data_IF_332681659174
#
_entry.id   IF_332681659174
#
_cell.length_a   1.000
_cell.length_b   1.000
_cell.length_c   1.000
_cell.angle_alpha   90.00
_cell.angle_beta   90.00
_cell.angle_gamma   90.00
#
_symmetry.space_group_name_H-M   'P 1'
#
loop_
_entity.id
_entity.type
_entity.pdbx_description
1 polymer ?
#
# COMPACT_ATOMS: atom_id res chain seq x y z
N UNK A 1 9.58 -11.54 -34.63
CA UNK A 1 11.04 -10.61 -33.79
C UNK A 1 10.23 -10.07 -33.18
N UNK A 2 9.86 -10.20 -31.75
CA UNK A 2 9.69 -9.39 -31.10
C UNK A 2 11.20 -7.75 -30.40
N UNK A 3 9.42 -6.96 -30.88
CA UNK A 3 10.27 -5.50 -30.51
C UNK A 3 11.17 -5.66 -28.81
N UNK A 4 12.57 -5.43 -28.91
CA UNK A 4 12.89 -5.18 -27.87
C UNK A 4 12.64 -3.90 -26.52
N UNK A 5 11.46 -3.50 -26.50
CA UNK A 5 11.22 -2.10 -26.00
C UNK A 5 11.79 -1.67 -25.22
N UNK A 6 11.86 -0.51 -25.39
CA UNK A 6 13.51 0.20 -24.07
C UNK A 6 12.18 0.22 -22.88
N UNK A 7 13.20 -0.51 -21.79
CA UNK A 7 12.59 -0.42 -20.41
C UNK A 7 12.93 1.12 -20.01
N UNK A 8 11.52 1.65 -19.53
CA UNK A 8 12.05 3.23 -18.70
C UNK A 8 11.56 3.01 -17.51
N UNK A 9 12.23 3.81 -16.37
CA UNK A 9 12.09 3.64 -15.40
C UNK A 9 11.97 4.98 -14.85
N UNK A 10 11.06 5.26 -13.46
CA UNK A 10 11.17 6.68 -12.39
C UNK A 10 10.84 6.63 -11.43
N UNK A 11 11.72 7.41 -10.24
CA UNK A 11 12.12 7.01 -9.06
C UNK A 11 11.32 8.13 -8.38
N UNK A 12 10.53 8.23 -7.26
CA UNK A 12 10.18 9.69 -6.66
C UNK A 12 9.84 8.55 -4.72
N UNK A 13 9.99 9.69 -4.39
CA UNK A 13 8.80 9.35 -2.86
C UNK A 13 7.45 9.42 -2.66
N UNK A 14 7.07 8.53 -2.06
CA UNK A 14 5.95 8.78 -2.04
C UNK A 14 5.44 7.54 -0.51
N UNK A 15 4.44 7.81 0.39
CA UNK A 15 4.28 6.77 0.92
C UNK A 15 4.79 6.61 2.06
N UNK A 16 5.69 7.53 2.29
CA UNK A 16 6.82 7.27 3.53
C UNK A 16 7.77 6.24 2.94
N UNK A 17 7.89 5.99 2.06
CA UNK A 17 8.97 5.48 1.34
C UNK A 17 9.56 5.70 -0.09
N UNK A 18 10.51 5.34 -1.00
CA UNK A 18 10.99 5.04 -1.84
C UNK A 18 9.84 4.34 -2.78
N UNK A 19 9.81 5.25 -4.13
CA UNK A 19 8.79 4.11 -5.26
C UNK A 19 9.54 4.37 -5.99
N UNK A 20 9.47 3.11 -7.51
CA UNK A 20 9.48 3.23 -8.73
C UNK A 20 8.84 2.73 -9.60
N UNK A 21 8.37 3.45 -10.81
CA UNK A 21 7.37 3.32 -12.00
C UNK A 21 8.44 2.48 -12.96
N UNK A 22 8.63 1.10 -13.69
CA UNK A 22 8.53 0.96 -14.41
C UNK A 22 7.94 0.37 -15.70
N UNK A 23 8.50 0.86 -16.99
CA UNK A 23 7.42 0.19 -18.36
C UNK A 23 8.48 -0.07 -19.56
N UNK A 24 7.51 -0.60 -20.48
CA UNK A 24 8.01 -1.41 -21.76
C UNK A 24 7.39 -0.73 -22.33
N UNK A 25 8.36 -0.05 -23.49
CA UNK A 25 7.93 1.01 -24.91
C UNK A 25 6.52 2.07 -24.09
N UNK A 26 6.62 2.60 -23.25
CA UNK A 26 6.23 3.73 -22.27
C UNK A 26 7.29 5.04 -22.32
N UNK A 27 6.43 6.28 -22.48
CA UNK A 27 6.89 7.19 -22.51
C UNK A 27 7.22 7.73 -20.82
N UNK A 28 8.35 8.88 -20.40
CA UNK A 28 8.68 9.41 -19.08
C UNK A 28 7.73 10.19 -19.05
N UNK A 29 6.85 10.68 -20.17
CA UNK A 29 5.64 11.33 -19.32
C UNK A 29 4.49 10.50 -18.91
N UNK A 30 4.32 9.09 -19.40
CA UNK A 30 3.34 8.18 -18.76
C UNK A 30 3.72 8.05 -17.53
N UNK A 31 5.53 7.88 -17.22
CA UNK A 31 5.33 7.39 -15.79
C UNK A 31 5.67 8.86 -14.80
N UNK A 32 5.96 10.29 -15.27
CA UNK A 32 5.39 11.28 -14.79
C UNK A 32 4.03 11.17 -13.69
N UNK A 33 2.73 10.94 -14.94
CA UNK A 33 1.84 10.55 -14.74
C UNK A 33 1.02 9.92 -13.95
N UNK A 34 1.65 8.46 -13.73
CA UNK A 34 1.59 7.64 -12.58
C UNK A 34 1.97 8.05 -11.07
N UNK A 35 3.81 8.75 -11.09
CA UNK A 35 3.43 9.33 -9.65
C UNK A 35 2.50 10.26 -9.35
N UNK A 36 2.08 10.94 -9.91
CA UNK A 36 0.94 12.25 -9.65
C UNK A 36 -0.05 11.32 -9.34
N UNK A 37 -0.53 9.99 -9.96
CA UNK A 37 -1.48 9.44 -9.13
C UNK A 37 -1.00 8.65 -8.33
N UNK A 38 -0.20 8.56 -7.71
CA UNK A 38 0.50 7.54 -6.33
C UNK A 38 0.19 8.75 -5.70
N UNK A 39 0.83 10.31 -5.38
CA UNK A 39 0.64 11.24 -4.81
C UNK A 39 -0.74 11.43 -4.15
N UNK A 40 -1.41 11.49 -5.66
CA UNK A 40 -2.85 12.14 -5.26
C UNK A 40 -3.57 10.80 -4.28
N UNK A 41 -3.02 9.96 -4.83
CA UNK A 41 -4.55 8.65 -3.87
C UNK A 41 -3.10 8.55 -2.36
N UNK A 42 -2.45 8.79 -2.47
CA UNK A 42 -1.64 8.91 -1.10
C UNK A 42 -1.72 9.90 -0.27
N UNK A 43 -2.40 10.98 -0.85
CA UNK A 43 -2.82 12.70 0.24
C UNK A 43 -4.44 12.11 0.41
N UNK A 44 -4.98 11.38 0.01
CA UNK A 44 -6.39 11.07 0.50
C UNK A 44 -6.16 10.01 1.50
N UNK A 45 -5.65 8.88 1.13
CA UNK A 45 -5.26 7.85 1.91
C UNK A 45 -4.67 7.36 3.60
N UNK A 46 -3.45 8.88 3.72
CA UNK A 46 -2.74 9.07 4.67
C UNK A 46 -3.50 9.75 5.65
N UNK A 47 -3.29 8.68 7.19
CA UNK A 47 -3.81 9.33 8.56
C UNK A 47 -3.01 10.37 8.74
N UNK A 48 -2.13 11.16 8.07
CA UNK A 48 -1.19 11.76 8.88
C UNK A 48 -1.61 13.34 8.36
N UNK A 49 -2.30 13.54 7.76
CA UNK A 49 -3.19 14.56 7.06
C UNK A 49 -4.55 15.02 7.49
N UNK A 50 -4.98 16.38 8.41
CA UNK A 50 -6.40 16.33 8.43
C UNK A 50 -7.16 16.50 7.57
N UNK A 51 -6.95 16.60 6.13
CA UNK A 51 -7.70 16.43 5.40
C UNK A 51 -7.65 15.99 4.23
N UNK A 52 -7.05 14.50 4.79
CA UNK A 52 -7.03 13.31 4.14
C UNK A 52 -8.99 12.67 3.88
N UNK A 53 -9.20 12.46 2.72
CA UNK A 53 -10.42 11.40 2.91
C UNK A 53 -10.44 9.95 4.10
N UNK A 54 -9.30 9.46 4.38
CA UNK A 54 -9.51 8.54 5.56
C UNK A 54 -9.58 9.12 7.01
N UNK A 55 -9.09 10.62 6.84
CA UNK A 55 -8.64 11.10 8.28
C UNK A 55 -10.21 11.39 8.30
N UNK A 56 -10.78 11.90 7.56
CA UNK A 56 -12.41 12.43 7.54
C UNK A 56 -13.40 11.40 7.98
N UNK A 57 -12.98 9.69 7.01
CA UNK A 57 -13.93 8.75 7.45
C UNK A 57 -13.80 8.02 8.80
N UNK A 58 -12.62 8.35 9.25
CA UNK A 58 -11.70 7.97 10.79
C UNK A 58 -12.80 8.48 12.02
N UNK A 59 -13.11 10.18 11.49
CA UNK A 59 -13.81 11.11 12.09
C UNK A 59 -14.74 11.20 12.37
N UNK A 60 -15.65 10.54 11.53
CA UNK A 60 -17.18 10.00 11.34
C UNK A 60 -17.87 9.81 12.15
N UNK A 61 -17.52 9.25 13.07
CA UNK A 61 -18.44 8.62 14.66
C UNK A 61 -19.49 8.15 14.39
N UNK A 62 -19.68 6.91 13.08
CA UNK A 62 -20.84 6.26 13.01
C UNK A 62 -21.50 6.75 11.76
N UNK A 63 -21.27 8.04 11.31
CA UNK A 63 -22.06 8.48 10.33
C UNK A 63 -21.50 8.35 8.93
N UNK A 64 -22.40 8.46 8.18
CA UNK A 64 -21.74 7.96 6.27
C UNK A 64 -21.24 9.40 6.14
N UNK A 65 -20.21 9.39 5.25
CA UNK A 65 -19.35 9.96 4.64
C UNK A 65 -18.89 9.85 3.07
N UNK A 66 -19.39 10.68 2.38
CA UNK A 66 -18.63 10.66 0.70
C UNK A 66 -17.43 10.11 0.60
N UNK A 67 -17.15 9.02 -0.40
CA UNK A 67 -16.27 8.58 -0.79
C UNK A 67 -15.60 8.96 -2.15
N UNK A 68 -14.58 8.92 -2.59
CA UNK A 68 -14.12 9.01 -4.27
C UNK A 68 -14.15 7.44 -3.91
N UNK A 69 -14.53 6.85 -5.32
CA UNK A 69 -14.22 5.96 -6.08
C UNK A 69 -13.24 4.99 -5.96
N UNK A 70 -11.83 5.60 -6.00
CA UNK A 70 -11.22 4.81 -5.45
C UNK A 70 -10.72 4.51 -4.29
N UNK A 71 -10.97 5.31 -3.21
CA UNK A 71 -11.34 4.92 -1.81
C UNK A 71 -12.08 3.82 -1.49
N UNK A 72 -13.08 4.30 -2.10
CA UNK A 72 -13.91 3.06 -2.01
C UNK A 72 -13.31 1.30 -2.33
N UNK A 73 -12.77 1.57 -3.82
CA UNK A 73 -12.45 0.18 -4.01
C UNK A 73 -11.28 -0.36 -3.46
N UNK A 74 -10.61 0.64 -2.79
CA UNK A 74 -9.15 0.39 -1.73
C UNK A 74 -10.13 -0.47 -0.38
N UNK A 75 -11.21 0.30 -0.18
CA UNK A 75 -12.01 -0.25 1.13
C UNK A 75 -12.66 -1.52 0.95
N UNK A 76 -12.83 -1.69 -0.45
CA UNK A 76 -13.67 -2.97 -0.65
C UNK A 76 -12.54 -4.24 -0.62
N UNK A 77 -11.54 -3.71 -1.25
CA UNK A 77 -10.33 -4.61 -1.43
C UNK A 77 -9.66 -4.97 0.16
N UNK A 78 -9.89 -4.06 1.24
CA UNK A 78 -9.57 -4.24 2.35
C UNK A 78 -10.69 -5.44 2.73
N UNK A 79 -11.52 -5.12 3.10
CA UNK A 79 -12.49 -6.10 3.08
C UNK A 79 -12.41 -7.65 2.41
N UNK A 80 -12.27 -7.73 1.68
CA UNK A 80 -11.88 -8.73 0.29
C UNK A 80 -10.29 -9.58 1.12
N UNK A 81 -9.43 -8.94 1.28
CA UNK A 81 -8.13 -8.98 1.85
C UNK A 81 -8.26 -9.71 3.66
N UNK A 82 -9.07 -9.10 4.27
CA UNK A 82 -9.81 -9.39 5.63
C UNK A 82 -10.34 -10.91 5.24
N UNK A 83 -11.38 -10.93 4.40
CA UNK A 83 -12.02 -12.12 4.47
C UNK A 83 -11.21 -13.50 3.77
N UNK A 84 -10.44 -13.29 2.81
CA UNK A 84 -9.67 -13.88 2.45
C UNK A 84 -8.50 -14.47 3.28
N UNK A 85 -7.95 -13.95 4.16
CA UNK A 85 -6.73 -14.21 4.97
C UNK A 85 -7.39 -14.69 6.24
N UNK A 86 -8.68 -14.86 6.40
CA UNK A 86 -9.19 -14.98 7.48
C UNK A 86 -9.17 -14.27 8.62
N UNK A 87 -9.02 -12.83 8.12
CA UNK A 87 -8.77 -11.95 9.08
C UNK A 87 -7.41 -11.34 9.90
N UNK A 88 -6.13 -12.10 9.19
CA UNK A 88 -5.21 -11.71 9.40
C UNK A 88 -4.66 -10.55 8.47
N UNK A 89 -5.16 -9.98 7.57
CA UNK A 89 -5.24 -8.93 7.13
C UNK A 89 -6.11 -8.20 7.43
N UNK A 90 -6.17 -7.07 8.49
CA UNK A 90 -6.67 -6.22 8.98
C UNK A 90 -6.54 -4.26 9.34
N UNK A 91 -7.77 -3.81 8.44
CA UNK A 91 -7.18 -2.04 8.26
C UNK A 91 -7.84 -1.34 9.58
N UNK A 92 -8.84 -2.36 10.53
CA UNK A 92 -9.06 -1.80 11.42
C UNK A 92 -8.20 -1.64 12.63
N UNK A 93 -7.13 -1.22 12.63
CA UNK A 93 -6.11 -1.40 13.46
C UNK A 93 -5.41 -0.19 14.01
N UNK A 94 -6.05 1.21 13.41
CA UNK A 94 -5.83 2.30 13.70
C UNK A 94 -5.42 2.43 15.45
N UNK A 95 -6.43 1.74 16.25
CA UNK A 95 -6.29 2.53 17.52
C UNK A 95 -5.14 1.42 17.99
N UNK A 96 -4.76 0.27 17.62
CA UNK A 96 -3.73 0.03 18.07
C UNK A 96 -2.12 0.49 17.35
N UNK A 97 -2.38 1.02 16.87
CA UNK A 97 -0.85 1.71 15.78
C UNK A 97 -0.57 2.60 16.61
N UNK A 98 -2.02 3.44 17.04
CA UNK A 98 -2.16 4.78 17.83
C UNK A 98 -1.28 4.31 19.49
N UNK A 99 -2.11 3.03 20.08
CA UNK A 99 -1.52 3.28 21.52
C UNK A 99 0.03 2.50 21.12
N UNK A 100 0.43 2.13 20.18
CA UNK A 100 2.23 1.81 20.20
C UNK A 100 3.09 2.96 20.04
N UNK A 101 2.46 4.48 19.65
CA UNK A 101 3.10 4.91 19.78
C UNK A 101 2.71 5.66 18.03
N UNK A 102 2.65 4.87 17.18
CA UNK A 102 2.88 4.87 15.77
C UNK A 102 1.78 6.59 15.56
N UNK A 103 1.96 7.76 15.78
CA UNK A 103 0.79 8.75 15.66
C UNK A 103 1.05 9.85 14.46
N UNK A 104 3.02 9.46 14.12
CA UNK A 104 4.10 10.54 13.20
C UNK A 104 4.18 9.38 11.79
N UNK A 105 4.37 9.94 10.74
CA UNK A 105 5.30 9.23 9.54
C UNK A 105 6.47 8.95 9.84
N UNK A 106 6.96 7.43 9.50
CA UNK A 106 7.88 7.02 10.50
C UNK A 106 9.60 7.75 9.65
N UNK A 107 9.45 8.87 8.53
CA UNK A 107 10.08 9.62 8.34
C UNK A 107 10.75 10.55 8.95
N UNK A 108 9.81 10.66 10.02
CA UNK A 108 10.24 11.95 11.09
C UNK A 108 10.97 11.12 12.67
N UNK A 109 11.32 9.82 12.41
CA UNK A 109 11.73 9.44 13.16
C UNK A 109 10.74 8.24 13.92
N UNK A 110 11.57 7.34 14.90
CA UNK A 110 10.88 6.10 15.60
C UNK A 110 9.85 6.82 16.35
N UNK A 111 8.63 6.14 16.71
CA UNK A 111 7.59 5.97 17.86
C UNK A 111 8.00 6.01 19.09
N UNK A 112 7.74 6.84 19.90
CA UNK A 112 8.05 6.50 21.55
C UNK A 112 7.03 5.95 21.64
N UNK A 113 7.28 4.73 22.58
CA UNK A 113 5.93 3.48 22.59
C UNK A 113 5.20 4.43 23.98
N UNK A 114 4.24 4.45 23.68
CA UNK A 114 3.11 4.16 24.97
C UNK A 114 2.90 2.82 25.22
N UNK A 115 3.13 2.79 26.29
CA UNK A 115 2.63 1.43 26.97
C UNK A 115 0.97 1.60 27.11
N UNK A 116 0.39 1.55 26.50
CA UNK A 116 -1.08 2.20 26.10
C UNK A 116 -1.45 0.70 26.37
N UNK A 117 -3.20 -0.02 26.95
CA UNK A 117 -3.71 -1.32 26.68
C UNK A 117 -3.68 -1.09 25.75
N UNK A 118 -3.37 -2.24 24.31
CA UNK A 118 -4.19 -2.44 23.44
C UNK A 118 -4.97 -3.22 23.38
N UNK A 119 -6.43 -2.95 23.25
CA UNK A 119 -7.12 -4.21 22.63
C UNK A 119 -7.09 -4.34 21.34
N UNK A 120 -7.28 -6.01 21.35
CA UNK A 120 -7.43 -6.56 19.84
C UNK A 120 -8.85 -5.63 19.12
N UNK A 121 -7.57 -5.46 17.66
CA UNK A 121 -8.56 -4.52 16.57
C UNK A 121 -9.78 -5.21 16.12
N UNK A 122 -10.78 -4.45 16.09
CA UNK A 122 -12.50 -5.46 16.01
C UNK A 122 -12.39 -6.10 14.47
N UNK A 123 -12.50 -7.08 14.24
CA UNK A 123 -12.89 -7.31 12.53
C UNK A 123 -13.29 -6.24 11.64
N UNK A 124 -12.78 -6.15 10.35
CA UNK A 124 -12.96 -5.14 9.65
C UNK A 124 -14.58 -5.55 8.99
N UNK A 125 -15.43 -6.54 8.72
CA UNK A 125 -16.52 -6.68 8.21
C UNK A 125 -17.60 -6.30 9.41
N UNK A 126 -16.69 -6.09 10.63
CA UNK A 126 -18.29 -5.96 11.83
C UNK A 126 -18.47 -3.98 11.67
N UNK A 127 -17.24 -3.31 11.56
CA UNK A 127 -17.12 -2.50 12.09
C UNK A 127 -17.21 -1.21 10.34
N UNK A 128 -16.51 -1.83 9.34
CA UNK A 128 -16.37 -1.33 8.25
C UNK A 128 -17.77 -1.22 7.45
N UNK A 129 -19.00 -0.71 6.69
CA UNK A 129 -19.95 -0.69 5.71
C UNK A 129 -19.40 0.48 4.80
N UNK A 130 -19.42 -0.35 3.42
CA UNK A 130 -19.27 0.43 2.23
C UNK A 130 -20.20 0.11 1.36
N UNK A 131 -20.57 1.36 1.05
CA UNK A 131 -21.90 1.27 -0.45
C UNK A 131 -21.26 2.73 -1.80
N UNK A 132 -21.99 2.65 -2.96
CA UNK A 132 -21.87 3.30 -3.49
C UNK A 132 -21.42 4.56 -3.69
N UNK A 133 -20.00 5.17 -3.17
CA UNK A 133 -19.67 6.49 -3.24
C UNK A 133 -19.79 7.30 -2.08
N UNK A 134 -19.78 6.03 -0.60
CA UNK A 134 -20.34 6.06 0.91
C UNK A 134 -19.69 5.11 1.51
N UNK A 135 -19.06 5.83 2.44
CA UNK A 135 -18.36 4.58 3.35
C UNK A 135 -18.95 4.56 5.10
N UNK A 136 -18.84 4.29 5.82
CA UNK A 136 -19.24 4.39 7.65
C UNK A 136 -18.37 3.14 8.28
N UNK A 137 -17.93 3.93 9.23
CA UNK A 137 -17.03 3.12 10.44
C UNK A 137 -17.92 3.09 11.77
N UNK A 138 -17.90 2.72 12.31
CA UNK A 138 -18.11 2.34 13.92
C UNK A 138 -17.88 3.10 14.59
N UNK A 139 -18.62 4.07 15.76
CA UNK A 139 -18.21 4.89 16.67
C UNK A 139 -16.91 4.33 17.33
N UNK A 140 -16.05 4.90 17.78
CA UNK A 140 -15.03 4.41 18.32
C UNK A 140 -13.39 3.97 17.64
N UNK A 141 -13.83 3.16 16.60
CA UNK A 141 -13.44 2.57 15.48
C UNK A 141 -12.25 3.41 14.36
N UNK A 142 -11.71 2.86 14.16
CA UNK A 142 -10.18 3.86 13.10
C UNK A 142 -9.65 2.25 12.36
N UNK A 143 -9.39 3.01 11.07
CA UNK A 143 -8.63 2.28 10.02
C UNK A 143 -7.25 2.98 9.37
N UNK A 144 -6.40 1.95 9.31
CA UNK A 144 -5.21 1.96 8.57
C UNK A 144 -4.90 1.69 7.42
N UNK A 145 -5.05 2.10 6.24
CA UNK A 145 -4.56 1.47 4.98
C UNK A 145 -3.09 1.37 4.77
N UNK A 146 -2.45 1.43 5.28
CA UNK A 146 -0.88 1.49 4.94
C UNK A 146 -0.47 0.21 4.77
N UNK A 147 -1.05 -1.30 5.42
CA UNK A 147 -0.62 -2.22 4.97
C UNK A 147 -1.14 -3.18 4.20
N UNK A 148 -2.27 -2.01 3.15
CA UNK A 148 -2.97 -2.64 2.06
C UNK A 148 -2.63 -2.03 0.65
N UNK A 149 -2.71 -0.85 1.03
CA UNK A 149 -2.97 0.56 -0.13
C UNK A 149 -1.46 0.07 -0.77
N UNK A 150 -0.54 -0.40 -0.70
CA UNK A 150 1.15 -0.16 -1.73
C UNK A 150 0.62 -0.94 -2.99
N UNK A 151 0.02 -2.65 -1.86
CA UNK A 151 -0.40 -3.92 -3.24
C UNK A 151 -1.29 -3.13 -4.13
N UNK A 152 -2.22 -2.81 -3.51
CA UNK A 152 -3.57 -2.22 -3.95
C UNK A 152 -3.03 -1.44 -5.30
N UNK A 153 -2.05 -0.01 -4.98
CA UNK A 153 -1.74 0.43 -6.01
C UNK A 153 -1.15 0.09 -7.20
N UNK A 154 0.08 -1.13 -6.92
CA UNK A 154 0.96 -2.06 -7.69
C UNK A 154 -0.49 -2.90 -8.68
N UNK A 155 -1.07 -3.23 -8.11
CA UNK A 155 -2.05 -4.55 -8.29
C UNK A 155 -3.38 -3.60 -9.70
N UNK A 156 -3.70 -2.20 -9.45
CA UNK A 156 -4.72 -1.53 -9.82
C UNK A 156 -4.26 -0.90 -11.81
N UNK A 157 -4.87 -1.93 -12.57
CA UNK A 157 -4.36 -1.56 -13.75
C UNK A 157 -5.03 -0.03 -14.32
N UNK A 158 -4.54 0.79 -14.38
CA UNK A 158 -4.88 2.29 -14.89
C UNK A 158 -4.21 2.79 -16.41
N UNK A 159 -4.88 2.90 -17.42
CA UNK A 159 -4.35 3.13 -19.16
C UNK A 159 -3.85 4.82 -18.78
N UNK A 160 -3.12 5.60 -18.96
CA UNK A 160 -1.61 4.69 -19.53
C UNK A 160 -0.69 4.34 -18.33
N UNK A 161 -1.14 4.30 -17.19
CA UNK A 161 -0.11 4.54 -16.41
C UNK A 161 0.41 2.99 -16.04
N UNK A 162 2.09 2.46 -15.90
CA UNK A 162 1.96 1.46 -16.17
C UNK A 162 2.63 1.09 -14.48
N UNK A 163 1.95 -0.60 -14.13
CA UNK A 163 2.65 -0.97 -12.71
C UNK A 163 3.53 -0.39 -11.77
N UNK A 164 2.74 -0.05 -10.34
CA UNK A 164 3.27 0.98 -9.60
C UNK A 164 4.47 -0.37 -8.67
N UNK A 165 5.94 0.14 -8.83
CA UNK A 165 6.60 -0.72 -7.59
C UNK A 165 6.93 0.10 -6.68
N UNK A 166 6.47 -0.02 -5.58
CA UNK A 166 6.94 0.81 -4.37
C UNK A 166 8.43 -0.32 -3.98
N UNK A 167 9.17 1.08 -3.93
CA UNK A 167 11.01 0.52 -3.13
C UNK A 167 10.85 0.21 -1.45
N UNK A 168 11.30 -0.60 -1.12
CA UNK A 168 11.84 -1.10 0.03
C UNK A 168 11.13 -1.49 1.43
N UNK A 169 9.68 -1.79 1.24
CA UNK A 169 8.52 -2.07 1.67
C UNK A 169 7.29 -3.23 0.76
N UNK A 170 8.38 -3.61 -0.11
CA UNK A 170 8.21 -5.20 -0.36
C UNK A 170 7.04 -5.35 -1.40
N UNK A 171 6.31 -4.36 -1.77
CA UNK A 171 5.13 -4.51 -2.64
C UNK A 171 5.85 -4.58 -4.18
N UNK A 172 5.71 -5.16 -5.00
CA UNK A 172 5.86 -5.58 -6.41
C UNK A 172 4.92 -6.24 -7.27
N UNK A 173 4.27 -5.43 -7.47
CA UNK A 173 3.11 -6.18 -8.59
C UNK A 173 4.16 -6.32 -10.37
N UNK A 174 3.79 -7.03 -10.98
CA UNK A 174 3.98 -7.17 -12.28
C UNK A 174 2.62 -7.76 -12.85
N UNK A 175 2.14 -6.88 -13.93
CA UNK A 175 1.03 -7.44 -14.82
C UNK A 175 1.46 -7.43 -16.35
N UNK A 176 1.72 -8.48 -16.89
CA UNK A 176 2.55 -7.95 -18.36
C UNK A 176 1.18 -8.32 -19.22
N UNK A 177 0.46 -7.30 -19.97
CA UNK A 177 -0.16 -7.33 -21.13
C UNK A 177 0.79 -7.55 -22.15
N UNK A 178 1.17 -8.83 -22.49
CA UNK A 178 1.23 -9.74 -23.58
C UNK A 178 0.85 -10.97 -23.24
N UNK A 179 0.11 -11.93 -24.17
CA UNK A 179 -0.12 -12.98 -24.92
C UNK A 179 1.07 -13.55 -25.67
N UNK A 180 2.17 -14.31 -24.74
CA UNK A 180 2.75 -15.24 -25.63
C UNK A 180 4.05 -16.09 -24.26
N UNK A 181 3.59 -17.20 -24.69
CA UNK A 181 4.12 -18.28 -23.48
C UNK A 181 5.78 -18.08 -23.41
N UNK A 182 6.23 -16.90 -23.04
CA UNK A 182 8.18 -17.57 -22.60
C UNK A 182 8.15 -17.19 -21.40
N UNK A 183 8.63 -17.99 -20.44
CA UNK A 183 9.78 -17.59 -19.11
C UNK A 183 11.09 -16.49 -19.05
N UNK A 184 10.64 -15.75 -17.73
CA UNK A 184 11.52 -14.55 -17.99
C UNK A 184 11.64 -14.63 -16.24
N UNK A 185 13.05 -13.76 -15.80
CA UNK A 185 13.28 -14.21 -15.03
C UNK A 185 12.61 -12.66 -13.76
N UNK A 186 12.57 -13.35 -12.88
CA UNK A 186 12.25 -11.97 -11.51
C UNK A 186 13.97 -11.99 -10.52
N UNK A 187 13.40 -10.63 -10.04
CA UNK A 187 14.60 -9.99 -9.40
C UNK A 187 14.12 -9.69 -8.02
N UNK A 188 14.57 -10.50 -7.16
CA UNK A 188 14.23 -10.61 -5.43
C UNK A 188 16.14 -9.91 -4.98
N UNK A 189 15.60 -9.05 -3.91
CA UNK A 189 16.77 -8.10 -3.48
C UNK A 189 16.43 -8.87 -2.26
N UNK A 190 17.82 -9.63 -1.27
CA UNK A 190 17.87 -10.67 -0.41
C UNK A 190 18.00 -9.76 0.35
N UNK A 191 17.86 -9.65 1.78
CA UNK A 191 18.26 -8.69 2.97
C UNK A 191 19.44 -9.11 3.45
N UNK A 192 20.69 -8.37 2.52
CA UNK A 192 22.10 -8.39 3.35
C UNK A 192 23.14 -8.55 2.12
N UNK A 193 23.43 -7.37 1.55
CA UNK A 193 24.48 -6.63 0.47
C UNK A 193 23.60 -6.65 -0.75
N UNK A 194 24.65 -5.59 -1.35
CA UNK A 194 24.23 -5.43 -3.02
C UNK A 194 24.43 -6.35 -3.89
N UNK A 195 23.53 -7.49 -3.60
CA UNK A 195 23.70 -8.58 -4.37
C UNK A 195 22.16 -8.91 -4.52
N UNK A 196 21.71 -8.68 -5.60
CA UNK A 196 19.76 -9.06 -6.56
C UNK A 196 20.58 -10.41 -6.88
N UNK A 197 19.89 -11.35 -6.54
CA UNK A 197 19.37 -12.75 -6.53
C UNK A 197 18.19 -13.00 -7.49
N UNK A 198 18.38 -13.49 -8.55
CA UNK A 198 17.30 -13.39 -10.17
C UNK A 198 16.69 -15.08 -9.60
N UNK A 199 15.44 -14.88 -9.50
CA UNK A 199 14.99 -16.24 -9.28
C UNK A 199 13.56 -16.16 -10.03
N UNK A 200 13.14 -16.82 -11.03
CA UNK A 200 11.91 -16.63 -12.01
C UNK A 200 10.35 -16.58 -11.17
N UNK A 201 9.93 -16.16 -11.55
CA UNK A 201 8.32 -15.98 -11.38
C UNK A 201 7.28 -15.94 -12.52
N UNK A 202 6.62 -17.19 -12.79
CA UNK A 202 5.47 -17.69 -13.26
C UNK A 202 4.59 -16.96 -13.18
N UNK A 203 3.33 -16.35 -14.34
CA UNK A 203 1.95 -15.67 -14.37
C UNK A 203 2.04 -14.28 -13.76
N UNK A 204 1.16 -13.65 -13.99
CA UNK A 204 0.94 -12.68 -13.13
C UNK A 204 1.30 -12.56 -11.40
N UNK A 205 2.15 -12.18 -11.15
CA UNK A 205 2.53 -12.31 -9.68
C UNK A 205 2.87 -11.37 -8.61
N UNK A 206 2.02 -10.66 -7.73
CA UNK A 206 2.62 -10.17 -6.68
C UNK A 206 3.66 -10.59 -5.95
N UNK A 207 4.51 -9.75 -5.87
CA UNK A 207 5.25 -10.41 -4.26
C UNK A 207 5.55 -9.54 -3.11
N UNK A 208 4.84 -10.19 -2.31
CA UNK A 208 4.92 -8.65 -0.98
C UNK A 208 6.07 -9.75 0.22
N UNK A 209 6.72 -8.26 0.71
CA UNK A 209 7.69 -8.61 1.94
C UNK A 209 7.55 -8.21 2.85
N UNK A 210 6.64 -8.31 4.28
CA UNK A 210 6.70 -7.65 5.12
C UNK A 210 8.26 -7.75 5.80
N UNK A 211 8.91 -6.61 5.83
CA UNK A 211 10.23 -6.63 7.01
C UNK A 211 9.86 -5.78 8.12
N UNK A 212 10.08 -6.47 9.33
CA UNK A 212 9.95 -6.08 10.85
C UNK A 212 11.47 -5.20 11.06
N UNK A 213 12.41 -5.98 10.28
CA UNK A 213 14.24 -5.15 10.21
C UNK A 213 13.95 -3.95 10.29
N UNK A 214 13.30 -2.96 9.69
CA UNK A 214 13.59 -1.20 10.24
C UNK A 214 13.58 -0.84 11.71
N UNK A 215 13.13 -1.61 12.71
CA UNK A 215 12.85 -0.99 13.89
C UNK A 215 13.83 -1.90 14.59
N UNK A 216 15.21 -0.80 14.90
CA UNK A 216 16.25 -1.49 15.75
C UNK A 216 16.05 -1.36 16.83
N UNK A 217 15.54 -2.04 17.51
CA UNK A 217 15.00 -2.21 18.95
C UNK A 217 16.34 -2.12 19.87
N UNK A 218 17.31 -1.45 20.28
CA UNK A 218 18.30 -1.66 21.04
C UNK A 218 17.78 -1.15 22.56
N UNK A 219 17.80 -1.84 23.80
CA UNK A 219 17.63 -1.65 25.12
C UNK A 219 18.93 -0.76 25.04
N UNK A 220 18.99 0.80 25.51
CA UNK A 220 20.00 1.19 26.07
C UNK A 220 20.34 0.91 27.09
N UNK A 221 21.42 -0.13 27.19
CA UNK A 221 21.93 -0.29 29.03
C UNK A 221 22.11 1.47 29.45
#
# INVERSE_FOLDING_TARGET
>A
MPRNGAVEAHHFEALGTSCSLFGIGVSRTELVRGEFWVRKLAARITRFSDRSELTTLNRSDGEWVDVSLEMESLLREAVRAHEVSGGLVNAAVLPSMVAIGYTRPLAEGAPVVSLAVVHPAPRLVDVLAVRPGRARLERGCGLDLGGIAKGWMADTPRDPVPPVVAGRSGSVARRSCFATRARRPAVSASAGGAAFTISSIRAPACRRTAGWRRCRWWPRR
#
